data_IF_131392796509
#
_entry.id   IF_131392796509
#
_cell.length_a   1.000
_cell.length_b   1.000
_cell.length_c   1.000
_cell.angle_alpha   90.00
_cell.angle_beta   90.00
_cell.angle_gamma   90.00
#
_symmetry.space_group_name_H-M   'P 1'
#
loop_
_entity.id
_entity.type
_entity.pdbx_description
1 polymer ?
#
# COMPACT_ATOMS: atom_id res chain seq x y z
N UNK A 1 0.56 52.86 40.90
CA UNK A 1 1.34 52.42 39.84
C UNK A 1 1.34 51.18 39.49
N UNK A 2 1.53 50.31 40.50
CA UNK A 2 1.41 48.55 40.06
C UNK A 2 0.09 48.28 39.48
N UNK A 3 -1.20 48.66 39.86
CA UNK A 3 -2.51 48.05 38.92
C UNK A 3 -2.26 48.73 37.50
N UNK A 4 -1.46 49.57 36.73
CA UNK A 4 -1.24 50.10 35.91
C UNK A 4 -0.28 49.12 34.76
N UNK A 5 1.03 48.75 35.45
CA UNK A 5 1.58 47.86 35.25
C UNK A 5 1.65 46.67 34.95
N UNK A 6 0.60 45.89 35.70
CA UNK A 6 0.08 44.25 35.91
C UNK A 6 -0.87 44.77 34.48
N UNK A 7 -1.42 45.26 34.78
CA UNK A 7 -2.26 45.16 33.10
C UNK A 7 -1.61 45.46 32.00
N UNK A 8 -0.62 46.12 31.69
CA UNK A 8 0.16 46.18 30.50
C UNK A 8 0.79 44.59 30.25
N UNK A 9 1.58 43.97 31.63
CA UNK A 9 2.03 43.04 31.67
C UNK A 9 0.95 41.49 31.25
N UNK A 10 -0.70 42.10 31.61
CA UNK A 10 -1.21 41.20 30.78
C UNK A 10 -1.74 40.81 29.56
N UNK A 11 -2.06 42.30 29.38
CA UNK A 11 -1.99 42.51 27.76
C UNK A 11 -0.98 41.97 26.55
N UNK A 12 0.30 42.14 27.48
CA UNK A 12 1.68 41.35 26.65
C UNK A 12 1.47 40.38 26.05
N UNK A 13 1.22 39.13 27.52
CA UNK A 13 1.49 37.85 27.56
C UNK A 13 0.14 37.59 26.64
N UNK A 14 -0.68 37.97 26.91
CA UNK A 14 -2.07 37.41 25.97
C UNK A 14 -2.05 37.51 24.61
N UNK A 15 -0.90 38.37 23.91
CA UNK A 15 -0.86 39.11 22.83
C UNK A 15 0.36 38.29 22.09
N UNK A 16 1.33 38.12 23.28
CA UNK A 16 2.31 36.74 22.71
C UNK A 16 1.69 35.56 22.41
N UNK A 17 0.95 35.29 23.45
CA UNK A 17 0.34 33.66 23.52
C UNK A 17 -0.79 33.55 21.56
N UNK A 18 -1.17 34.47 21.41
CA UNK A 18 -2.67 34.75 20.51
C UNK A 18 -1.90 34.36 19.07
N UNK A 19 -0.56 35.39 19.00
CA UNK A 19 0.71 35.55 18.07
C UNK A 19 1.26 34.49 17.74
N UNK A 20 1.91 33.59 19.06
CA UNK A 20 2.33 31.70 18.89
C UNK A 20 1.14 31.38 18.49
N UNK A 21 0.08 31.63 18.51
CA UNK A 21 -0.79 30.50 18.38
C UNK A 21 -1.28 30.56 16.88
N UNK A 22 -1.29 31.44 16.62
CA UNK A 22 -1.14 32.32 15.00
C UNK A 22 0.01 31.75 13.96
N UNK A 23 1.12 32.20 14.25
CA UNK A 23 2.25 31.44 13.74
C UNK A 23 2.20 29.82 13.84
N UNK A 24 1.84 29.27 14.80
CA UNK A 24 1.60 27.98 14.55
C UNK A 24 0.44 27.35 13.86
N UNK A 25 -0.74 28.12 13.97
CA UNK A 25 -1.60 27.70 12.94
C UNK A 25 -1.27 28.09 11.46
N UNK A 26 -0.45 29.03 11.08
CA UNK A 26 0.27 29.48 9.94
C UNK A 26 1.95 28.42 9.36
N UNK A 27 2.16 28.13 9.89
CA UNK A 27 3.83 27.34 10.16
C UNK A 27 3.24 25.91 9.82
N UNK A 28 1.82 25.34 10.89
CA UNK A 28 1.75 24.14 10.60
C UNK A 28 1.34 24.10 8.92
N UNK A 29 2.05 23.16 8.40
CA UNK A 29 1.39 22.83 6.81
C UNK A 29 0.47 22.35 7.13
N UNK A 30 -0.47 22.74 6.25
CA UNK A 30 -1.58 22.05 6.03
C UNK A 30 -1.45 21.09 5.36
N UNK A 31 -2.50 20.07 6.32
CA UNK A 31 -2.06 18.39 6.15
C UNK A 31 -2.56 18.67 4.60
N UNK A 32 -2.31 18.82 3.57
CA UNK A 32 -2.11 18.12 2.16
C UNK A 32 -2.34 16.93 2.15
N UNK A 33 -3.44 16.20 2.52
CA UNK A 33 -3.58 14.64 2.20
C UNK A 33 -2.88 14.24 1.20
N UNK A 34 -1.71 14.04 0.91
CA UNK A 34 -0.89 12.95 0.80
C UNK A 34 -2.07 11.79 1.26
N UNK A 35 -2.79 11.60 0.47
CA UNK A 35 -3.36 9.97 0.72
C UNK A 35 -2.45 8.63 0.89
N UNK A 36 -2.14 8.55 2.13
CA UNK A 36 -1.23 7.67 2.48
C UNK A 36 -1.36 6.53 1.37
N UNK A 37 -0.19 6.03 0.93
CA UNK A 37 -0.06 5.54 -0.38
C UNK A 37 -0.83 4.64 -0.18
N UNK A 38 -0.88 3.60 1.16
CA UNK A 38 -1.41 2.66 2.15
C UNK A 38 -2.99 2.70 1.88
N UNK A 39 -3.66 3.69 1.75
CA UNK A 39 -5.27 4.20 1.75
C UNK A 39 -5.64 3.21 0.41
N UNK A 40 -4.62 3.79 -0.89
CA UNK A 40 -4.90 3.49 -2.13
C UNK A 40 -3.87 2.34 -2.73
N UNK A 41 -3.69 1.37 -2.20
CA UNK A 41 -3.24 0.40 -2.22
C UNK A 41 -4.29 -0.50 -2.39
N UNK A 42 -4.40 -1.84 -3.27
CA UNK A 42 -5.21 -2.69 -4.06
C UNK A 42 -4.61 -4.18 -3.98
N UNK A 43 -2.99 -4.11 -3.54
CA UNK A 43 -2.86 -5.69 -3.41
C UNK A 43 -2.86 -5.97 -2.71
N UNK A 44 -3.77 -7.58 -2.42
CA UNK A 44 -3.88 -7.90 -1.22
C UNK A 44 -5.17 -8.17 -0.76
N UNK A 45 -5.97 -8.87 -0.14
CA UNK A 45 -6.92 -9.26 0.40
C UNK A 45 -7.44 -8.09 1.77
N UNK A 46 -8.83 -7.88 1.75
CA UNK A 46 -8.66 -6.73 2.99
C UNK A 46 -8.64 -6.47 4.19
N UNK A 47 -7.62 -5.44 4.67
CA UNK A 47 -7.32 -4.79 6.02
C UNK A 47 -5.94 -5.49 6.59
N UNK A 48 -4.96 -6.49 7.40
CA UNK A 48 -3.91 -6.98 7.14
C UNK A 48 -2.98 -7.05 6.39
N UNK A 49 -3.48 -7.71 5.21
CA UNK A 49 -2.88 -7.88 3.67
C UNK A 49 -2.56 -7.57 2.99
N UNK A 50 -3.40 -6.18 3.50
CA UNK A 50 -2.90 -4.97 2.21
C UNK A 50 -2.10 -4.37 2.43
N UNK A 51 -1.43 -4.14 3.69
CA UNK A 51 -0.76 -3.44 5.10
C UNK A 51 0.53 -3.72 4.55
N UNK A 52 0.38 -5.45 4.96
CA UNK A 52 1.85 -6.53 4.69
C UNK A 52 2.08 -6.56 3.47
N UNK A 53 0.78 -6.65 2.06
CA UNK A 53 1.44 -6.50 0.82
C UNK A 53 2.69 -5.63 0.43
N UNK A 54 1.77 -3.90 1.22
CA UNK A 54 2.60 -2.58 0.72
C UNK A 54 3.71 -2.69 1.04
N UNK A 55 3.77 -3.41 2.57
CA UNK A 55 5.18 -3.26 3.15
C UNK A 55 6.81 -4.09 2.70
N UNK A 56 5.96 -4.89 2.25
CA UNK A 56 6.44 -5.98 1.58
C UNK A 56 7.13 -5.13 0.19
N UNK A 57 6.06 -4.51 -0.44
CA UNK A 57 6.88 -4.29 -1.98
C UNK A 57 7.90 -3.16 -1.85
N UNK A 58 7.26 -2.80 -0.31
CA UNK A 58 8.45 -0.98 0.08
C UNK A 58 9.37 -1.48 0.21
N UNK A 59 9.85 -2.39 1.24
CA UNK A 59 11.09 -3.09 2.19
C UNK A 59 11.80 -3.92 0.96
N UNK A 60 11.23 -4.54 -0.01
CA UNK A 60 12.54 -5.30 -1.06
C UNK A 60 12.86 -4.79 -1.88
N UNK A 61 12.69 -3.47 -2.46
CA UNK A 61 13.82 -2.61 -3.35
C UNK A 61 14.41 -1.80 -2.38
N UNK A 62 15.96 -1.69 -2.51
CA UNK A 62 17.06 -1.27 -1.80
C UNK A 62 17.19 -0.10 -1.82
N UNK A 63 17.35 0.35 -0.97
CA UNK A 63 18.49 1.91 0.00
C UNK A 63 19.40 2.54 -1.26
N UNK A 64 19.28 3.01 -1.64
CA UNK A 64 19.97 4.04 -3.00
C UNK A 64 19.16 4.32 -4.23
N UNK A 65 17.92 3.81 -4.28
CA UNK A 65 17.11 4.26 -5.23
C UNK A 65 16.35 5.51 -5.07
N UNK A 66 16.02 6.76 -5.41
CA UNK A 66 15.66 7.81 -5.54
C UNK A 66 13.85 7.62 -4.95
N UNK A 67 13.75 8.38 -3.82
CA UNK A 67 12.41 8.01 -3.49
C UNK A 67 11.22 8.32 -4.48
N UNK A 68 11.42 9.00 -5.90
CA UNK A 68 10.79 9.51 -7.00
C UNK A 68 10.86 7.81 -7.36
N UNK A 69 11.30 7.24 -7.78
CA UNK A 69 11.56 6.20 -8.45
C UNK A 69 11.08 4.77 -7.51
N UNK A 70 11.56 4.72 -6.65
CA UNK A 70 10.69 3.42 -5.42
C UNK A 70 8.81 4.08 -5.57
N UNK A 71 8.56 5.39 -5.38
CA UNK A 71 7.07 5.83 -5.35
C UNK A 71 6.38 5.31 -6.91
N UNK A 72 7.20 5.50 -8.16
CA UNK A 72 6.59 4.96 -9.67
C UNK A 72 6.58 3.54 -9.62
N UNK A 73 7.94 2.52 -8.83
CA UNK A 73 7.56 1.33 -8.71
C UNK A 73 6.09 1.00 -8.12
N UNK A 74 5.99 1.06 -7.05
CA UNK A 74 4.78 0.76 -5.86
C UNK A 74 3.71 1.36 -6.26
N UNK A 75 3.58 2.39 -7.24
CA UNK A 75 2.42 3.06 -7.98
C UNK A 75 2.08 2.23 -9.08
N UNK A 76 3.18 1.20 -9.83
CA UNK A 76 2.77 0.23 -10.88
C UNK A 76 2.69 -0.95 -10.84
N UNK A 77 3.04 -1.24 -9.36
CA UNK A 77 2.52 -2.46 -8.70
C UNK A 77 1.53 -2.55 -8.37
N UNK A 78 0.67 -1.92 -7.44
CA UNK A 78 -0.77 -1.25 -7.55
C UNK A 78 -1.59 -1.52 -8.23
N UNK A 79 -1.04 -0.59 -9.31
CA UNK A 79 -1.82 -0.84 -10.72
C UNK A 79 -2.15 -2.73 -11.40
N UNK A 80 -0.84 -3.00 -11.28
CA UNK A 80 -1.38 -4.76 -11.84
C UNK A 80 -2.12 -5.31 -10.78
N UNK A 81 -1.92 -4.98 -9.53
CA UNK A 81 -3.03 -5.57 -8.49
C UNK A 81 -4.10 -4.93 -8.80
N UNK A 82 -5.26 -4.14 -8.84
CA UNK A 82 -6.10 -3.41 -9.76
C UNK A 82 -6.52 -4.07 -11.24
N UNK A 83 -5.70 -4.40 -11.86
CA UNK A 83 -5.77 -4.95 -13.27
C UNK A 83 -6.13 -6.95 -12.89
N UNK A 84 -5.40 -7.17 -12.26
CA UNK A 84 -5.71 -8.44 -11.69
C UNK A 84 -7.12 -8.76 -11.35
N UNK A 85 -7.00 -8.12 -10.10
CA UNK A 85 -8.59 -8.28 -9.72
C UNK A 85 -9.58 -8.44 -10.36
N UNK A 86 -9.88 -7.28 -11.58
CA UNK A 86 -10.56 -6.85 -12.64
C UNK A 86 -10.53 -8.06 -13.47
N UNK A 87 -9.95 -8.66 -13.61
CA UNK A 87 -9.80 -9.85 -14.37
C UNK A 87 -10.41 -11.41 -13.72
N UNK A 88 -9.98 -10.96 -12.73
CA UNK A 88 -10.29 -12.25 -11.69
C UNK A 88 -12.19 -12.04 -11.64
N UNK A 89 -11.98 -11.02 -11.20
CA UNK A 89 -13.88 -10.50 -11.30
C UNK A 89 -14.08 -11.37 -12.72
N UNK A 90 -13.75 -10.33 -13.70
CA UNK A 90 -14.82 -10.90 -14.91
C UNK A 90 -14.76 -12.45 -15.54
N UNK A 91 -13.81 -13.33 -14.16
CA UNK A 91 -13.57 -15.10 -14.87
C UNK A 91 -12.97 -15.22 -16.07
N UNK A 92 -11.79 -14.48 -16.55
CA UNK A 92 -10.97 -14.25 -17.85
C UNK A 92 -10.36 -15.97 -18.13
N UNK A 93 -10.43 -16.43 -17.28
CA UNK A 93 -9.47 -17.86 -16.50
C UNK A 93 -7.91 -17.49 -15.69
N UNK A 94 -7.94 -17.92 -14.63
CA UNK A 94 -7.04 -18.22 -14.05
C UNK A 94 -5.60 -17.87 -14.24
N UNK A 95 -5.17 -18.81 -14.51
CA UNK A 95 -3.85 -19.41 -15.91
C UNK A 95 -3.61 -17.86 -16.30
N UNK A 96 -4.55 -17.24 -17.52
CA UNK A 96 -4.33 -16.11 -17.98
C UNK A 96 -4.33 -14.86 -17.16
N UNK A 97 -4.79 -14.85 -16.05
CA UNK A 97 -5.07 -13.02 -15.62
C UNK A 97 -3.48 -13.47 -14.64
N UNK A 98 -3.13 -14.24 -14.18
CA UNK A 98 -2.05 -14.58 -13.60
C UNK A 98 -0.53 -14.09 -13.64
N UNK A 99 -0.79 -15.07 -15.51
CA UNK A 99 0.58 -14.51 -16.23
C UNK A 99 0.39 -12.92 -16.82
N UNK A 100 -0.21 -12.47 -17.11
CA UNK A 100 -0.66 -10.76 -17.05
C UNK A 100 -0.22 -10.52 -15.79
N UNK A 101 -0.36 -10.51 -14.74
CA UNK A 101 0.17 -9.92 -13.66
C UNK A 101 1.13 -9.93 -13.58
N UNK A 102 2.34 -11.54 -13.57
CA UNK A 102 3.48 -11.71 -13.63
C UNK A 102 4.64 -10.70 -14.32
N UNK A 103 3.58 -10.18 -16.02
CA UNK A 103 4.23 -9.37 -16.39
C UNK A 103 3.80 -8.37 -16.28
N UNK A 104 2.84 -7.71 -16.04
CA UNK A 104 3.18 -6.66 -15.31
C UNK A 104 3.91 -6.32 -13.86
N UNK A 105 3.88 -7.14 -13.44
CA UNK A 105 5.15 -6.76 -11.95
C UNK A 105 6.32 -6.46 -12.48
N UNK A 106 6.41 -7.78 -13.43
CA UNK A 106 8.16 -7.80 -13.73
C UNK A 106 8.73 -5.81 -14.58
N UNK A 107 7.53 -5.69 -15.19
CA UNK A 107 7.92 -5.14 -16.36
C UNK A 107 7.68 -3.55 -15.50
N UNK A 108 6.99 -3.23 -14.39
CA UNK A 108 6.78 -1.67 -14.10
C UNK A 108 7.91 -1.90 -12.38
N UNK A 109 9.35 -2.81 -12.81
CA UNK A 109 10.30 -2.61 -12.27
C UNK A 109 11.06 -1.22 -12.64
N UNK A 110 11.18 -1.28 -14.13
CA UNK A 110 11.34 -0.66 -14.56
C UNK A 110 12.89 -0.95 -14.97
N UNK A 111 13.73 0.53 -14.80
CA UNK A 111 15.21 -0.31 -15.03
C UNK A 111 15.40 -0.77 -13.77
N UNK A 112 15.16 -0.82 -13.00
CA UNK A 112 15.60 -1.92 -11.54
C UNK A 112 15.19 -3.50 -11.96
N UNK A 113 14.66 -3.39 -13.05
CA UNK A 113 14.38 -5.36 -13.51
C UNK A 113 15.91 -6.07 -13.54
N UNK A 114 16.87 -5.32 -13.08
CA UNK A 114 17.60 -6.06 -12.93
C UNK A 114 18.74 -6.43 -11.41
N UNK A 115 17.66 -5.77 -11.00
CA UNK A 115 18.51 -5.46 -9.55
C UNK A 115 17.51 -6.73 -8.38
N UNK A 116 18.11 -7.36 -8.25
CA UNK A 116 17.78 -8.70 -7.89
C UNK A 116 17.07 -8.95 -6.27
N UNK A 117 16.58 -7.85 -5.66
CA UNK A 117 16.21 -7.16 -4.62
C UNK A 117 14.44 -7.15 -5.15
N UNK A 118 14.35 -6.42 -6.02
CA UNK A 118 13.71 -5.70 -6.80
C UNK A 118 12.60 -6.84 -7.36
N UNK A 119 13.62 -7.32 -8.18
CA UNK A 119 12.92 -8.69 -9.06
C UNK A 119 12.52 -9.79 -7.69
N UNK A 120 13.03 -10.30 -7.09
CA UNK A 120 12.05 -10.87 -6.00
C UNK A 120 10.81 -10.49 -5.45
N UNK A 121 10.32 -9.41 -5.22
CA UNK A 121 9.62 -8.88 -4.72
C UNK A 121 8.49 -9.28 -6.09
N UNK A 122 8.79 -8.96 -7.46
CA UNK A 122 7.61 -9.79 -8.27
C UNK A 122 7.72 -10.62 -8.63
N UNK A 123 8.51 -11.93 -8.52
CA UNK A 123 8.30 -12.92 -8.40
C UNK A 123 7.69 -13.53 -7.44
N UNK A 124 8.01 -13.23 -5.86
CA UNK A 124 6.81 -13.68 -5.14
C UNK A 124 5.72 -13.55 -4.95
N UNK A 125 5.01 -11.94 -5.57
CA UNK A 125 3.54 -11.71 -5.81
C UNK A 125 3.15 -12.84 -7.11
N UNK A 126 4.09 -12.92 -8.15
CA UNK A 126 3.80 -14.04 -9.11
C UNK A 126 3.81 -15.87 -8.59
N UNK A 127 4.29 -15.32 -8.10
CA UNK A 127 4.28 -17.40 -7.19
C UNK A 127 3.24 -17.33 -6.37
N UNK A 128 2.53 -16.28 -5.70
CA UNK A 128 1.18 -16.36 -4.37
C UNK A 128 0.24 -16.48 -5.58
N UNK A 129 -0.16 -15.62 -6.43
CA UNK A 129 -0.95 -15.88 -7.09
C UNK A 129 -1.31 -16.98 -7.85
N UNK A 130 -0.44 -17.38 -8.46
CA UNK A 130 0.00 -18.51 -9.05
C UNK A 130 -0.18 -19.59 -8.50
N UNK A 131 0.35 -19.69 -7.53
CA UNK A 131 -0.06 -21.49 -6.05
C UNK A 131 -1.28 -21.09 -5.21
N UNK A 132 -1.18 -19.78 -4.67
CA UNK A 132 -2.18 -19.56 -3.78
C UNK A 132 -3.81 -19.28 -4.67
N UNK A 133 -3.77 -18.62 -5.71
CA UNK A 133 -4.74 -17.81 -6.24
C UNK A 133 -5.88 -18.65 -6.73
N UNK A 134 -6.19 -19.72 -6.50
CA UNK A 134 -7.90 -20.70 -6.91
C UNK A 134 -8.66 -20.25 -6.65
N UNK A 135 -8.58 -20.42 -5.29
CA UNK A 135 -9.92 -19.89 -4.46
C UNK A 135 -10.32 -18.04 -4.22
N UNK A 136 -9.13 -17.12 -3.79
CA UNK A 136 -9.48 -16.02 -5.22
C UNK A 136 -10.36 -15.66 -6.12
N UNK A 137 -9.57 -16.66 -7.12
CA UNK A 137 -9.94 -16.39 -8.24
C UNK A 137 -11.47 -16.80 -8.31
N UNK A 138 -12.33 -17.89 -7.76
CA UNK A 138 -13.62 -18.14 -7.77
C UNK A 138 -14.46 -17.53 -6.87
N UNK A 139 -13.83 -16.66 -5.77
CA UNK A 139 -14.51 -15.77 -5.04
C UNK A 139 -14.74 -14.87 -5.63
N UNK A 140 -14.38 -14.16 -6.52
CA UNK A 140 -14.21 -13.20 -7.01
C UNK A 140 -15.15 -12.79 -8.23
N UNK A 141 -15.54 -13.78 -8.53
CA UNK A 141 -16.98 -13.93 -9.96
C UNK A 141 -18.44 -12.67 -8.93
N UNK A 142 -18.59 -11.85 -9.84
CA UNK A 142 -19.37 -10.48 -9.63
C UNK A 142 -20.82 -11.72 -9.89
N UNK A 143 -21.63 -12.00 -9.23
CA UNK A 143 -23.09 -12.52 -9.71
C UNK A 143 -24.05 -11.24 -8.98
N UNK A 144 -25.24 -10.88 -10.30
CA UNK A 144 -25.88 -9.96 -10.54
C UNK A 144 -26.67 -9.53 -8.80
N UNK A 145 -26.54 -10.25 -7.70
CA UNK A 145 -26.49 -9.55 -6.38
C UNK A 145 -26.22 -9.40 -5.17
N UNK A 146 -24.28 -9.61 -6.13
CA UNK A 146 -23.27 -8.64 -5.27
C UNK A 146 -23.00 -7.65 -4.75
N UNK A 147 -23.70 -6.72 -4.74
CA UNK A 147 -23.37 -5.12 -3.67
C UNK A 147 -22.75 -5.61 -2.87
N UNK A 148 -21.06 -5.42 -2.79
CA UNK A 148 -20.60 -5.11 -1.82
C UNK A 148 -19.55 -6.24 -0.94
N UNK A 149 -18.19 -6.14 -0.84
CA UNK A 149 -17.57 -6.86 0.14
C UNK A 149 -16.20 -7.45 -0.95
N UNK A 150 -15.09 -7.41 -0.94
CA UNK A 150 -13.91 -7.96 -1.27
C UNK A 150 -14.37 -9.37 -0.29
N UNK A 151 -14.27 -10.09 -1.16
CA UNK A 151 -14.40 -11.31 -0.03
C UNK A 151 -13.50 -11.70 0.99
N UNK A 152 -14.00 -12.07 2.16
CA UNK A 152 -12.66 -12.17 3.03
C UNK A 152 -11.91 -13.61 2.89
N UNK A 153 -10.98 -14.07 2.23
CA UNK A 153 -10.21 -15.02 2.39
C UNK A 153 -9.60 -15.66 2.81
N UNK A 154 -9.69 -15.50 4.43
CA UNK A 154 -8.39 -16.57 5.61
C UNK A 154 -9.32 -17.23 5.72
N UNK A 155 -8.78 -18.92 5.50
CA UNK A 155 -9.04 -20.08 6.30
C UNK A 155 -7.48 -20.27 6.70
N UNK A 156 -7.20 -20.65 8.10
CA UNK A 156 -6.31 -20.62 8.93
C UNK A 156 -5.07 -21.79 7.58
N UNK A 157 -5.40 -22.70 7.01
CA UNK A 157 -4.34 -23.07 5.54
C UNK A 157 -3.54 -22.13 4.96
N UNK A 158 -4.64 -20.71 4.91
CA UNK A 158 -3.76 -19.84 3.87
C UNK A 158 -2.39 -19.32 4.69
N UNK A 159 -2.63 -19.02 6.12
CA UNK A 159 -1.36 -18.62 6.68
C UNK A 159 -0.36 -19.69 7.53
N UNK A 160 -0.99 -20.36 7.50
CA UNK A 160 0.34 -22.11 7.33
C UNK A 160 1.26 -22.27 5.98
N UNK A 161 0.48 -22.06 4.97
CA UNK A 161 0.59 -22.12 3.63
C UNK A 161 1.66 -20.49 3.30
N UNK A 162 1.29 -19.56 4.16
CA UNK A 162 2.13 -18.60 3.41
C UNK A 162 3.32 -18.43 4.30
N UNK A 163 3.33 -18.90 5.76
CA UNK A 163 4.31 -19.18 6.69
C UNK A 163 5.37 -20.34 5.96
N UNK A 164 4.73 -21.29 5.39
CA UNK A 164 5.59 -22.28 4.80
C UNK A 164 6.61 -21.72 3.60
N UNK A 165 5.66 -20.89 2.37
CA UNK A 165 6.11 -20.49 1.17
C UNK A 165 7.28 -19.19 2.17
N UNK A 166 7.22 -18.64 3.20
CA UNK A 166 7.83 -17.38 3.69
C UNK A 166 9.34 -18.56 4.51
N UNK A 167 9.17 -19.24 4.86
CA UNK A 167 10.35 -20.38 5.27
C UNK A 167 11.27 -20.57 4.25
N UNK A 168 10.56 -20.78 2.83
CA UNK A 168 11.08 -20.86 1.99
C UNK A 168 11.97 -19.88 0.87
N UNK A 169 11.15 -18.96 0.89
CA UNK A 169 11.65 -17.48 -0.02
C UNK A 169 12.94 -16.82 1.03
N UNK A 170 12.49 -17.05 2.23
CA UNK A 170 13.54 -16.45 3.00
C UNK A 170 14.83 -17.42 4.03
N UNK A 171 14.93 -18.68 3.35
CA UNK A 171 15.99 -19.60 3.77
C UNK A 171 16.98 -19.46 2.44
#
# INVERSE_FOLDING_TARGET
MIVRATFYITCIILFLLIAMALIAFFTFPSFTTIKDARQVWSCGTEGSNTIFAYQSAKNRCPEGISKYILIKILAGFNDCCVHHDRCYQNQLGRTYCDKAFCNCCRNNLGPNKNNEMCLTISKTFCNLVTTMGVSAYKNSEITPHHNQGRANFFDRKFLDSFLGLFKFVFS
#
